data_IF_039053764376
#
_entry.id   IF_039053764376
#
_cell.length_a   1.000
_cell.length_b   1.000
_cell.length_c   1.000
_cell.angle_alpha   90.00
_cell.angle_beta   90.00
_cell.angle_gamma   90.00
#
_symmetry.space_group_name_H-M   'P 1'
#
loop_
_entity.id
_entity.type
_entity.pdbx_description
1 polymer ?
#
# COMPACT_ATOMS: atom_id res chain seq x y z
N UNK A 1 39.30 -48.53 -9.42
CA UNK A 1 38.86 -47.37 -8.46
C UNK A 1 39.76 -46.19 -8.23
N UNK A 2 39.25 -45.22 -8.48
CA UNK A 2 40.60 -44.33 -8.33
C UNK A 2 38.71 -42.88 -8.56
N UNK A 3 38.81 -42.15 -6.99
CA UNK A 3 37.77 -41.89 -6.70
C UNK A 3 37.10 -40.54 -8.02
N UNK A 4 35.82 -40.54 -8.62
CA UNK A 4 35.43 -39.43 -9.40
C UNK A 4 35.49 -38.26 -7.73
N UNK A 5 36.32 -37.28 -8.06
CA UNK A 5 36.53 -35.76 -7.75
C UNK A 5 35.26 -35.42 -7.93
N UNK A 6 34.00 -35.24 -6.89
CA UNK A 6 33.01 -34.82 -6.76
C UNK A 6 33.41 -33.34 -6.35
N UNK A 7 34.19 -32.38 -6.73
CA UNK A 7 34.03 -31.19 -6.68
C UNK A 7 32.51 -30.50 -7.41
N UNK A 8 31.91 -30.66 -6.43
CA UNK A 8 30.65 -30.13 -6.60
C UNK A 8 30.55 -29.00 -5.44
N UNK A 9 31.98 -28.36 -5.53
CA UNK A 9 31.82 -26.87 -4.78
C UNK A 9 30.58 -26.21 -5.25
N UNK A 10 30.43 -25.60 -4.31
CA UNK A 10 28.92 -24.58 -4.37
C UNK A 10 28.92 -23.68 -5.33
N UNK A 11 28.62 -23.19 -5.99
CA UNK A 11 27.91 -22.28 -6.82
C UNK A 11 27.12 -21.54 -6.09
N UNK A 12 27.16 -21.52 -4.55
CA UNK A 12 27.12 -20.73 -4.05
C UNK A 12 27.35 -19.88 -3.12
N UNK A 13 28.75 -19.14 -3.70
CA UNK A 13 29.03 -17.77 -3.87
C UNK A 13 27.70 -16.75 -3.54
N UNK A 14 27.30 -16.73 -2.49
CA UNK A 14 26.48 -15.44 -1.66
C UNK A 14 27.10 -14.18 -2.53
N UNK A 15 26.38 -13.92 -3.60
CA UNK A 15 25.84 -13.09 -4.34
C UNK A 15 25.34 -11.50 -3.58
N UNK A 16 26.03 -10.64 -3.58
CA UNK A 16 26.10 -9.21 -3.02
C UNK A 16 24.00 -9.17 -3.18
N UNK A 17 23.52 -9.00 -3.71
CA UNK A 17 22.02 -9.35 -4.08
C UNK A 17 21.61 -10.50 -3.12
N UNK A 18 21.95 -11.10 -2.92
CA UNK A 18 21.48 -12.35 -2.29
C UNK A 18 21.61 -11.99 -0.98
N UNK A 19 22.86 -11.17 0.08
CA UNK A 19 22.97 -10.69 1.12
C UNK A 19 22.35 -9.63 1.15
N UNK A 20 21.91 -8.47 0.16
CA UNK A 20 21.06 -7.22 0.13
C UNK A 20 19.91 -7.69 0.70
N UNK A 21 19.13 -8.75 0.06
CA UNK A 21 17.69 -8.96 0.44
C UNK A 21 17.77 -10.00 1.62
N UNK A 22 18.21 -10.50 1.77
CA UNK A 22 18.30 -11.21 3.06
C UNK A 22 18.81 -10.36 4.39
N UNK A 23 19.08 -9.16 4.14
CA UNK A 23 19.22 -8.46 5.51
C UNK A 23 18.19 -7.64 5.86
N UNK A 24 18.26 -7.67 7.18
CA UNK A 24 17.22 -7.34 7.98
C UNK A 24 16.57 -5.95 7.90
N UNK A 25 15.34 -6.04 7.67
CA UNK A 25 14.75 -4.91 6.89
C UNK A 25 14.75 -4.24 5.55
N UNK A 26 15.15 -5.55 4.42
CA UNK A 26 14.62 -5.27 2.88
C UNK A 26 13.90 -6.61 2.70
N UNK A 27 13.12 -7.34 3.58
CA UNK A 27 12.38 -8.04 3.38
C UNK A 27 11.47 -7.62 2.17
N UNK A 28 10.97 -6.56 2.21
CA UNK A 28 9.79 -6.18 0.98
C UNK A 28 10.48 -5.92 -0.36
N UNK A 29 11.94 -6.56 -0.49
CA UNK A 29 12.51 -6.36 -2.19
C UNK A 29 12.58 -7.69 -2.44
N UNK A 30 12.49 -7.45 -3.93
CA UNK A 30 12.29 -8.91 -4.33
C UNK A 30 14.23 -8.87 -5.47
N UNK A 31 14.53 -9.82 -6.19
CA UNK A 31 15.43 -10.29 -6.34
C UNK A 31 15.36 -10.00 -8.01
N UNK A 32 16.54 -8.81 -8.28
CA UNK A 32 16.57 -8.17 -9.82
C UNK A 32 17.46 -9.38 -10.65
N UNK A 33 16.89 -9.73 -11.98
CA UNK A 33 17.70 -10.59 -12.76
C UNK A 33 18.59 -9.42 -12.80
N UNK A 34 19.69 -10.73 -13.30
CA UNK A 34 20.96 -10.14 -13.63
C UNK A 34 21.13 -9.69 -15.21
N UNK A 35 20.22 -9.99 -15.65
CA UNK A 35 19.83 -9.71 -17.29
C UNK A 35 19.56 -8.40 -17.22
N UNK A 36 18.63 -8.19 -16.04
CA UNK A 36 17.78 -6.60 -15.99
C UNK A 36 18.70 -5.78 -15.63
N UNK A 37 19.77 -5.74 -14.81
CA UNK A 37 20.86 -4.77 -14.51
C UNK A 37 22.34 -4.86 -15.14
N UNK A 38 22.31 -5.55 -16.00
CA UNK A 38 23.19 -5.48 -17.07
C UNK A 38 22.95 -5.32 -18.49
N UNK A 39 21.99 -4.93 -18.81
CA UNK A 39 20.93 -3.80 -19.35
C UNK A 39 20.92 -2.31 -19.64
N UNK A 40 21.99 -1.71 -20.17
CA UNK A 40 22.16 -0.19 -19.93
C UNK A 40 20.90 0.62 -20.12
N UNK A 41 20.25 -0.28 -20.88
CA UNK A 41 19.34 0.80 -21.67
C UNK A 41 18.15 1.16 -20.05
N UNK A 42 17.98 -0.37 -19.22
CA UNK A 42 16.80 -0.10 -18.25
C UNK A 42 17.67 0.95 -17.14
N UNK A 43 19.12 0.83 -16.83
CA UNK A 43 19.67 1.45 -16.41
C UNK A 43 19.72 3.12 -16.61
N UNK A 44 19.22 3.85 -17.94
CA UNK A 44 19.47 5.21 -18.40
C UNK A 44 18.98 6.03 -17.18
N UNK A 45 19.89 7.05 -16.89
CA UNK A 45 19.65 8.10 -16.17
C UNK A 45 19.68 7.80 -14.50
N UNK A 46 20.28 6.83 -14.04
CA UNK A 46 20.39 6.54 -13.10
C UNK A 46 21.95 6.91 -12.74
N UNK A 47 22.72 6.86 -13.21
CA UNK A 47 24.24 7.64 -13.68
C UNK A 47 24.03 9.29 -12.99
N UNK A 48 23.25 10.29 -13.43
CA UNK A 48 23.45 11.38 -12.46
C UNK A 48 22.72 11.38 -11.33
N UNK A 49 21.91 10.18 -10.84
CA UNK A 49 21.43 10.60 -9.24
C UNK A 49 22.39 10.02 -8.50
N UNK A 50 23.17 8.82 -8.94
CA UNK A 50 23.32 7.76 -7.64
C UNK A 50 25.47 8.09 -7.76
N UNK A 51 25.92 8.61 -6.99
CA UNK A 51 27.80 8.77 -6.40
C UNK A 51 27.73 7.65 -6.66
N UNK A 52 29.26 7.66 -7.40
CA UNK A 52 29.99 6.07 -7.66
C UNK A 52 29.53 5.15 -8.18
N UNK A 53 28.57 6.10 -9.47
CA UNK A 53 27.76 4.88 -9.71
C UNK A 53 28.54 3.66 -10.53
N UNK A 54 29.44 3.69 -11.12
CA UNK A 54 30.39 2.54 -11.89
C UNK A 54 30.68 1.43 -10.80
N UNK A 55 31.04 2.09 -9.57
CA UNK A 55 31.62 1.35 -8.12
C UNK A 55 30.15 0.75 -7.89
N UNK A 56 29.38 1.41 -7.84
CA UNK A 56 27.99 0.61 -7.03
C UNK A 56 27.64 -0.48 -7.75
N UNK A 57 27.45 -0.25 -9.48
CA UNK A 57 27.07 -0.51 -9.97
C UNK A 57 27.81 -2.25 -9.89
N UNK A 58 29.21 -2.11 -10.09
CA UNK A 58 30.23 -3.33 -10.07
C UNK A 58 30.13 -4.29 -9.08
N UNK A 59 29.69 -3.58 -8.18
CA UNK A 59 29.67 -4.19 -6.63
C UNK A 59 28.32 -4.84 -6.28
N UNK A 60 26.95 -4.73 -7.55
CA UNK A 60 25.85 -5.45 -6.81
C UNK A 60 25.90 -6.43 -8.17
N UNK A 61 26.66 -5.97 -8.87
CA UNK A 61 27.06 -7.31 -10.33
C UNK A 61 27.87 -8.20 -9.54
N UNK A 62 28.69 -7.98 -8.79
CA UNK A 62 30.23 -8.73 -7.91
C UNK A 62 31.27 -9.11 -8.68
N UNK A 63 31.60 -7.52 -9.18
CA UNK A 63 32.56 -7.47 -10.26
C UNK A 63 33.30 -6.79 -9.72
N UNK A 64 33.45 -6.07 -8.19
CA UNK A 64 33.86 -5.25 -7.54
C UNK A 64 35.22 -5.55 -6.93
N UNK A 65 36.45 -5.03 -7.71
CA UNK A 65 38.03 -5.56 -7.55
C UNK A 65 38.75 -4.36 -7.17
N UNK A 66 38.21 -3.96 -6.08
CA UNK A 66 39.39 -1.92 -5.77
C UNK A 66 39.93 -2.55 -4.27
N UNK A 67 40.53 -2.13 -4.10
CA UNK A 67 41.62 -2.31 -2.58
C UNK A 67 41.55 -0.92 -2.40
N UNK A 68 39.73 -0.52 -1.64
CA UNK A 68 39.82 1.12 -1.02
C UNK A 68 39.83 1.08 -0.09
N UNK A 69 40.08 2.11 0.64
CA UNK A 69 40.29 2.47 2.11
C UNK A 69 38.33 2.20 2.58
N UNK A 70 38.04 1.52 4.31
CA UNK A 70 37.13 1.89 5.09
C UNK A 70 36.31 2.25 4.56
N UNK A 71 36.45 3.87 4.57
CA UNK A 71 35.60 4.72 4.25
C UNK A 71 35.17 5.00 2.90
N UNK A 72 36.04 4.96 1.84
CA UNK A 72 35.27 5.03 1.41
C UNK A 72 34.33 3.70 0.43
N UNK A 73 35.05 2.58 1.34
CA UNK A 73 34.19 1.38 0.55
C UNK A 73 32.51 1.32 1.21
N UNK A 74 32.37 2.16 2.47
CA UNK A 74 31.41 2.40 3.08
C UNK A 74 30.00 3.42 2.12
N UNK A 75 30.80 4.57 1.71
CA UNK A 75 30.23 5.04 1.02
C UNK A 75 29.94 4.45 -0.74
N UNK A 76 30.59 3.31 -1.12
CA UNK A 76 30.07 2.73 -2.21
C UNK A 76 28.95 2.08 -1.64
N UNK A 77 29.51 1.08 -0.87
CA UNK A 77 28.59 0.05 -0.16
C UNK A 77 26.73 1.47 0.00
N UNK A 78 26.93 2.37 0.20
CA UNK A 78 25.70 3.16 0.41
C UNK A 78 25.13 3.61 -0.77
N UNK A 79 25.78 3.98 -1.80
CA UNK A 79 25.56 4.07 -3.03
C UNK A 79 24.99 3.21 -3.83
N UNK A 80 25.80 1.83 -3.79
CA UNK A 80 24.81 0.31 -4.50
C UNK A 80 23.55 0.05 -3.93
N UNK A 81 23.41 0.09 -2.59
CA UNK A 81 22.09 0.21 -2.18
C UNK A 81 20.91 1.21 -2.10
N UNK A 82 21.37 2.55 -2.57
CA UNK A 82 20.39 3.10 -3.13
C UNK A 82 20.49 2.91 -5.12
N UNK A 83 21.07 2.63 -5.46
CA UNK A 83 20.95 2.57 -6.66
C UNK A 83 20.34 0.76 -6.95
N UNK A 84 20.45 -0.17 -6.35
CA UNK A 84 19.67 -1.44 -5.91
C UNK A 84 18.10 -1.15 -6.32
N UNK A 85 17.95 -0.01 -5.24
CA UNK A 85 16.72 0.60 -4.55
C UNK A 85 16.12 1.30 -5.73
N UNK A 86 16.68 2.45 -6.74
CA UNK A 86 16.00 3.06 -7.89
C UNK A 86 15.85 1.52 -8.81
N UNK A 87 16.43 1.12 -9.27
CA UNK A 87 16.35 0.26 -10.35
C UNK A 87 15.16 -1.33 -9.70
N UNK A 88 15.19 -1.41 -8.61
CA UNK A 88 14.18 -2.02 -7.88
C UNK A 88 12.93 -1.24 -8.54
N UNK A 89 13.04 -0.31 -8.25
CA UNK A 89 11.19 0.77 -8.52
C UNK A 89 11.18 0.54 -10.01
N UNK A 90 12.08 0.30 -10.75
CA UNK A 90 11.78 0.11 -12.37
C UNK A 90 11.42 -1.57 -12.94
N UNK A 91 12.04 -2.35 -11.74
CA UNK A 91 12.25 -3.61 -12.37
C UNK A 91 10.81 -4.43 -11.79
N UNK A 92 9.86 -4.04 -10.47
CA UNK A 92 9.34 -4.59 -10.57
C UNK A 92 7.77 -4.38 -10.96
N UNK A 93 7.84 -3.09 -11.77
CA UNK A 93 6.76 -3.19 -12.92
C UNK A 93 6.94 -3.54 -14.42
N UNK A 94 7.86 -4.42 -14.57
CA UNK A 94 7.97 -5.25 -15.45
C UNK A 94 7.50 -6.72 -15.71
N UNK A 95 7.05 -7.71 -16.18
CA UNK A 95 6.67 -8.85 -16.16
C UNK A 95 7.13 -9.65 -15.59
N UNK A 96 8.30 -9.86 -15.47
CA UNK A 96 8.95 -10.58 -14.39
C UNK A 96 9.37 -10.39 -13.05
N UNK A 97 9.78 -9.02 -12.68
CA UNK A 97 9.30 -8.19 -11.56
C UNK A 97 8.10 -8.56 -11.03
N UNK A 98 7.15 -8.04 -11.48
CA UNK A 98 5.66 -7.98 -11.76
C UNK A 98 5.30 -9.69 -10.95
N UNK A 99 5.58 -10.88 -11.71
CA UNK A 99 5.64 -12.11 -10.93
C UNK A 99 6.36 -12.29 -9.44
N UNK A 100 7.64 -12.00 -9.68
CA UNK A 100 8.52 -12.09 -8.21
C UNK A 100 7.38 -11.66 -6.80
N UNK A 101 6.91 -10.37 -7.24
CA UNK A 101 6.12 -9.48 -6.21
C UNK A 101 4.72 -9.97 -5.80
N UNK A 102 4.10 -10.77 -6.66
CA UNK A 102 3.15 -11.25 -6.86
C UNK A 102 3.82 -12.79 -5.61
N UNK A 103 4.17 -13.61 -6.12
CA UNK A 103 4.71 -14.61 -5.82
C UNK A 103 4.73 -14.17 -3.94
N UNK A 104 5.60 -13.02 -3.73
CA UNK A 104 5.75 -12.66 -2.06
C UNK A 104 4.64 -12.00 -1.95
N UNK A 105 3.28 -11.22 -2.59
CA UNK A 105 2.49 -11.10 -2.16
C UNK A 105 1.13 -12.08 -1.17
N UNK A 106 1.49 -13.23 -2.50
CA UNK A 106 0.57 -14.70 -1.95
C UNK A 106 1.22 -15.20 -0.50
N UNK A 107 2.27 -14.82 -0.19
CA UNK A 107 3.20 -15.43 0.84
C UNK A 107 2.68 -14.36 2.37
N UNK A 108 2.38 -13.01 2.00
CA UNK A 108 2.24 -12.22 3.12
C UNK A 108 3.18 -11.39 3.31
N UNK A 109 4.19 -11.96 2.41
CA UNK A 109 5.77 -11.17 3.06
C UNK A 109 5.97 -9.55 3.51
N UNK A 110 4.76 -8.79 2.82
CA UNK A 110 4.72 -7.66 3.17
C UNK A 110 3.77 -7.45 4.25
N UNK A 111 3.53 -8.26 4.78
CA UNK A 111 2.21 -7.74 5.84
C UNK A 111 0.94 -7.87 5.47
N UNK A 112 0.00 -7.48 6.59
CA UNK A 112 -1.15 -7.66 6.49
C UNK A 112 -2.36 -6.29 6.88
N UNK A 113 -2.99 -6.48 6.98
CA UNK A 113 -3.76 -4.88 6.75
C UNK A 113 -4.05 -4.63 8.57
N UNK A 114 -3.72 -3.33 8.61
CA UNK A 114 -4.34 -3.32 10.13
C UNK A 114 -5.77 -3.02 11.11
N UNK A 115 -6.59 -2.77 9.67
CA UNK A 115 -8.03 -2.41 9.83
C UNK A 115 -8.26 -3.91 10.22
N UNK A 116 -9.92 -4.25 11.11
CA UNK A 116 -10.04 -5.45 11.63
C UNK A 116 -10.64 -5.81 10.35
N UNK A 117 -11.96 -5.22 10.01
CA UNK A 117 -12.64 -5.13 8.81
C UNK A 117 -11.90 -5.53 7.90
N UNK A 118 -10.87 -6.14 7.64
CA UNK A 118 -10.16 -6.14 5.92
C UNK A 118 -9.63 -7.75 6.30
N UNK A 119 -9.89 -8.25 7.51
CA UNK A 119 -9.88 -9.64 7.71
C UNK A 119 -8.21 -10.33 7.40
N UNK A 120 -7.35 -9.19 7.82
CA UNK A 120 -5.91 -9.88 7.85
C UNK A 120 -5.53 -9.38 6.04
N UNK A 121 -5.90 -9.39 5.36
CA UNK A 121 -6.03 -8.75 3.70
C UNK A 121 -4.43 -8.65 3.58
N UNK A 122 -3.61 -9.49 2.71
CA UNK A 122 -2.05 -9.19 2.19
C UNK A 122 -2.20 -7.68 2.28
N UNK A 123 -1.25 -7.02 2.00
CA UNK A 123 -0.94 -5.62 1.94
C UNK A 123 0.06 -5.52 0.30
N UNK A 124 0.28 -4.28 -0.03
CA UNK A 124 1.69 -4.83 -0.85
C UNK A 124 2.37 -3.00 -0.70
N UNK A 125 3.66 -3.07 -1.05
CA UNK A 125 4.43 -1.97 -0.76
C UNK A 125 4.47 -0.93 -1.78
N UNK A 126 4.10 0.44 -1.33
CA UNK A 126 4.28 1.77 -2.46
C UNK A 126 4.86 2.64 -1.91
N UNK A 127 5.69 3.78 -2.66
CA UNK A 127 6.22 5.19 -2.46
C UNK A 127 5.26 5.90 -2.48
N UNK A 128 4.96 6.95 -1.86
CA UNK A 128 4.24 8.56 -1.97
C UNK A 128 4.54 9.28 -2.68
N UNK A 129 6.12 8.88 -3.26
CA UNK A 129 6.69 9.81 -3.91
C UNK A 129 8.03 8.83 -4.86
N UNK A 130 7.70 9.46 -6.27
CA UNK A 130 8.98 8.48 -6.87
C UNK A 130 10.15 9.13 -6.98
N UNK A 131 10.50 10.28 -6.01
CA UNK A 131 11.50 11.22 -5.78
C UNK A 131 12.21 10.24 -4.30
N UNK A 132 13.70 10.31 -4.40
CA UNK A 132 14.39 9.54 -3.15
C UNK A 132 14.54 10.64 -2.04
N UNK A 133 14.36 9.97 -1.04
CA UNK A 133 14.36 10.90 0.44
C UNK A 133 13.16 11.91 0.60
N UNK A 134 12.35 11.59 0.35
CA UNK A 134 11.26 12.40 0.67
C UNK A 134 10.35 11.45 1.71
N UNK A 135 9.73 10.51 1.29
CA UNK A 135 8.31 9.99 2.41
C UNK A 135 9.29 7.82 2.23
N UNK A 136 9.03 7.51 3.17
CA UNK A 136 9.82 6.25 3.02
C UNK A 136 8.32 4.92 2.85
N UNK A 137 8.94 3.77 3.05
CA UNK A 137 7.70 2.83 2.05
C UNK A 137 6.21 3.06 3.02
N UNK A 138 4.94 3.14 2.03
CA UNK A 138 3.95 2.38 2.81
C UNK A 138 3.28 1.84 2.37
N UNK A 139 2.21 0.60 2.97
CA UNK A 139 1.81 -0.36 2.92
C UNK A 139 0.31 -0.34 1.98
N UNK A 140 0.23 -0.60 0.80
CA UNK A 140 -1.52 -0.64 0.20
C UNK A 140 -2.12 -1.47 1.09
N UNK A 141 -3.51 -1.06 1.06
CA UNK A 141 -4.26 -2.47 1.30
C UNK A 141 -5.30 -2.44 -0.20
N UNK A 142 -5.45 -3.64 -1.14
CA UNK A 142 -6.65 -3.61 -2.15
C UNK A 142 -7.65 -3.89 -1.52
N UNK A 143 -7.77 -4.03 -0.38
CA UNK A 143 -9.81 -4.49 0.33
C UNK A 143 -10.19 -3.51 0.64
N UNK A 144 -9.20 -2.52 2.03
CA UNK A 144 -10.32 -1.03 1.93
C UNK A 144 -9.48 -0.14 0.84
N UNK A 145 -8.45 0.09 0.23
CA UNK A 145 -8.02 1.18 -0.35
C UNK A 145 -7.62 2.14 0.25
N UNK A 146 -6.62 2.14 0.87
CA UNK A 146 -5.91 2.66 2.04
C UNK A 146 -4.47 3.02 2.10
N UNK A 147 -3.79 3.39 2.32
CA UNK A 147 -2.15 3.57 3.05
C UNK A 147 -2.19 3.30 4.22
N UNK A 148 -1.12 2.15 4.51
CA UNK A 148 -1.02 2.40 6.03
C UNK A 148 0.97 2.63 5.98
N UNK A 149 1.31 2.42 7.33
CA UNK A 149 2.59 2.55 8.01
C UNK A 149 3.18 0.88 7.96
N UNK A 150 4.42 0.72 7.49
CA UNK A 150 4.87 -0.78 8.02
C UNK A 150 4.76 -1.05 9.62
N UNK A 151 4.19 -1.52 10.12
CA UNK A 151 4.25 -1.92 11.58
C UNK A 151 5.54 -1.93 12.88
N UNK A 152 6.54 -2.78 11.91
CA UNK A 152 8.21 -2.43 12.03
C UNK A 152 9.06 -1.73 11.92
N UNK A 153 9.29 -1.24 12.96
CA UNK A 153 10.31 0.10 12.95
C UNK A 153 11.57 -0.41 11.83
N UNK A 154 12.07 -1.54 11.60
CA UNK A 154 13.06 -2.06 10.76
C UNK A 154 12.43 -1.33 9.17
N UNK A 155 11.41 -1.81 8.78
CA UNK A 155 10.94 -1.47 7.50
C UNK A 155 10.60 0.34 7.24
N UNK A 156 11.04 1.04 8.47
CA UNK A 156 10.15 2.43 8.51
C UNK A 156 11.47 3.14 8.24
N UNK A 157 12.70 2.78 8.13
CA UNK A 157 14.04 3.46 7.14
C UNK A 157 14.17 3.12 5.50
N UNK A 158 13.40 2.25 5.73
CA UNK A 158 13.14 1.92 3.72
C UNK A 158 12.36 3.04 3.08
N UNK A 159 13.63 4.00 1.54
CA UNK A 159 12.97 4.91 0.67
C UNK A 159 11.70 4.47 0.07
N UNK A 160 10.67 5.05 0.28
CA UNK A 160 9.55 4.92 -0.64
C UNK A 160 9.75 4.56 -2.49
N UNK A 161 10.67 5.22 -2.58
CA UNK A 161 10.95 5.52 -4.00
C UNK A 161 11.44 4.32 -4.41
N UNK A 162 11.67 3.42 -3.75
CA UNK A 162 12.58 2.05 -4.33
C UNK A 162 11.29 0.88 -4.76
N UNK A 163 10.39 1.51 -4.36
CA UNK A 163 8.69 0.67 -4.89
C UNK A 163 7.67 1.58 -5.94
N UNK A 164 8.20 2.92 -5.73
CA UNK A 164 7.51 3.70 -6.85
C UNK A 164 5.80 4.07 -6.17
N UNK A 165 5.03 5.35 -7.12
CA UNK A 165 3.86 5.32 -6.65
C UNK A 165 3.28 5.02 -7.43
N UNK A 166 3.66 3.98 -8.47
CA UNK A 166 2.19 3.05 -9.31
C UNK A 166 2.29 1.55 -9.42
N UNK A 167 3.49 1.17 -9.24
CA UNK A 167 3.87 -0.56 -8.79
C UNK A 167 2.05 -1.27 -8.60
N UNK A 168 1.79 -1.19 -7.06
CA UNK A 168 0.57 -1.52 -6.82
C UNK A 168 -0.81 -1.24 -7.49
N UNK A 169 -0.70 -0.53 -8.26
CA UNK A 169 -1.86 0.08 -9.13
C UNK A 169 -1.63 -1.07 -10.71
N UNK A 170 -0.24 -0.86 -11.29
CA UNK A 170 -0.43 -1.85 -12.21
C UNK A 170 0.01 -3.12 -11.67
N UNK A 171 0.30 -3.92 -10.69
CA UNK A 171 0.35 -5.30 -10.56
C UNK A 171 -1.78 -5.76 -10.65
N UNK A 172 -2.72 -4.82 -10.07
CA UNK A 172 -3.68 -5.02 -10.04
C UNK A 172 -4.85 -4.82 -11.29
N UNK A 173 -3.92 -4.24 -12.18
CA UNK A 173 -4.34 -3.99 -13.49
C UNK A 173 -3.87 -5.03 -14.97
N UNK A 174 -2.66 -5.64 -14.38
CA UNK A 174 -2.02 -7.21 -14.84
C UNK A 174 -2.53 -8.04 -14.17
N UNK A 175 -3.16 -8.03 -13.11
CA UNK A 175 -3.69 -9.41 -12.80
C UNK A 175 -5.21 -8.68 -11.76
N UNK A 176 -6.13 -8.82 -12.60
CA UNK A 176 -7.41 -8.30 -12.10
C UNK A 176 -8.14 -9.43 -11.18
N UNK A 177 -7.55 -10.53 -11.36
CA UNK A 177 -8.16 -11.68 -10.59
C UNK A 177 -7.96 -11.49 -9.13
N UNK A 178 -6.70 -10.94 -8.48
CA UNK A 178 -6.59 -10.40 -7.28
C UNK A 178 -7.07 -9.52 -6.52
N UNK A 179 -7.69 -8.69 -7.47
CA UNK A 179 -8.58 -7.36 -6.45
C UNK A 179 -9.29 -8.07 -5.88
N UNK A 180 -9.25 -7.95 -4.46
CA UNK A 180 -10.33 -8.53 -3.44
C UNK A 180 -11.40 -7.99 -3.83
N UNK A 181 -12.72 -8.36 -3.25
CA UNK A 181 -14.27 -8.50 -3.42
C UNK A 181 -14.28 -7.43 -2.37
N UNK A 182 -15.00 -6.17 -2.40
CA UNK A 182 -15.11 -5.04 -1.57
C UNK A 182 -16.33 -5.17 -0.08
N UNK A 183 -15.55 -4.62 1.11
CA UNK A 183 -16.60 -4.75 1.90
C UNK A 183 -17.24 -3.83 2.20
N UNK A 184 -18.50 -3.42 2.27
CA UNK A 184 -19.01 -2.86 2.69
C UNK A 184 -19.30 -2.07 4.13
N UNK A 185 -18.79 -3.30 5.30
CA UNK A 185 -18.88 -3.36 6.71
C UNK A 185 -17.83 -2.50 7.27
N UNK A 186 -18.54 -1.51 8.50
CA UNK A 186 -18.20 -0.86 8.80
C UNK A 186 -18.09 -0.84 10.22
N UNK A 187 -17.07 -0.46 11.40
CA UNK A 187 -17.61 -0.95 12.67
C UNK A 187 -18.95 0.31 13.39
N UNK A 188 -19.62 -0.16 13.81
CA UNK A 188 -20.71 0.00 14.57
C UNK A 188 -20.46 0.26 16.09
N UNK A 189 -20.26 2.01 16.93
CA UNK A 189 -20.08 1.50 18.16
C UNK A 189 -21.51 2.09 19.00
N UNK A 190 -21.25 0.94 19.83
CA UNK A 190 -22.29 0.33 20.65
C UNK A 190 -22.50 0.62 22.20
N UNK A 191 -22.92 1.02 23.27
CA UNK A 191 -22.90 1.19 24.29
C UNK A 191 -23.82 0.41 25.05
N UNK A 192 -23.56 -0.42 25.72
CA UNK A 192 -24.23 -1.84 26.49
C UNK A 192 -25.17 -2.31 25.45
N UNK A 193 -24.62 -2.23 24.09
CA UNK A 193 -25.99 -3.32 22.71
C UNK A 193 -26.71 -2.36 21.83
N UNK A 194 -26.90 -0.53 22.47
CA UNK A 194 -27.25 0.57 22.07
C UNK A 194 -26.56 1.28 20.45
N UNK A 195 -26.58 1.52 19.59
CA UNK A 195 -26.07 2.08 18.23
C UNK A 195 -25.91 3.53 19.22
N UNK A 196 -24.98 4.27 19.25
CA UNK A 196 -24.38 5.62 19.44
C UNK A 196 -25.62 6.97 18.81
N UNK A 197 -26.16 7.32 18.96
CA UNK A 197 -27.21 8.14 18.41
C UNK A 197 -26.18 9.46 17.28
N UNK A 198 -25.53 9.79 17.40
CA UNK A 198 -24.50 10.81 16.47
C UNK A 198 -23.80 10.12 15.14
N UNK A 199 -23.36 8.52 15.68
CA UNK A 199 -22.62 7.94 14.67
C UNK A 199 -23.45 6.92 14.35
N UNK A 200 -24.67 6.53 14.74
CA UNK A 200 -25.88 5.72 14.01
C UNK A 200 -26.47 6.59 12.91
N UNK A 201 -26.79 8.34 13.82
CA UNK A 201 -27.26 9.30 12.60
C UNK A 201 -26.20 9.70 11.13
N UNK A 202 -24.90 9.63 11.27
CA UNK A 202 -24.23 9.45 10.46
C UNK A 202 -23.98 8.47 9.60
N UNK A 203 -24.12 7.25 10.46
CA UNK A 203 -23.95 6.37 9.39
C UNK A 203 -25.28 5.93 8.97
N UNK A 204 -26.37 6.09 9.03
CA UNK A 204 -27.72 5.98 8.19
C UNK A 204 -27.59 6.93 6.88
N UNK A 205 -26.86 8.20 7.39
CA UNK A 205 -26.90 9.31 5.77
C UNK A 205 -25.74 8.51 5.44
N UNK A 206 -24.93 8.10 5.72
CA UNK A 206 -23.57 7.50 4.60
C UNK A 206 -24.33 6.28 3.63
N UNK A 207 -24.61 5.72 4.29
CA UNK A 207 -25.36 4.11 3.93
C UNK A 207 -26.62 4.77 2.59
N UNK A 208 -27.38 5.86 3.30
CA UNK A 208 -28.45 6.16 1.88
C UNK A 208 -27.70 7.13 1.46
N UNK A 209 -26.71 7.71 1.01
CA UNK A 209 -26.07 8.06 0.56
C UNK A 209 -25.52 7.19 -0.70
N UNK A 210 -24.70 6.31 -0.35
CA UNK A 210 -24.44 4.88 -0.81
C UNK A 210 -25.11 4.06 -1.86
N UNK A 211 -26.19 3.52 -1.34
CA UNK A 211 -27.57 3.40 -2.14
C UNK A 211 -28.02 4.37 -3.17
N UNK A 212 -28.03 4.94 -2.51
CA UNK A 212 -28.44 6.73 -4.02
C UNK A 212 -26.98 5.88 -5.46
N UNK A 213 -25.78 5.92 -5.06
CA UNK A 213 -24.65 5.98 -5.79
C UNK A 213 -24.66 4.34 -6.66
N UNK A 214 -24.88 3.24 -5.44
CA UNK A 214 -25.55 2.00 -6.69
C UNK A 214 -26.28 2.15 -7.34
N UNK A 215 -27.84 2.60 -6.77
CA UNK A 215 -28.85 2.84 -7.86
C UNK A 215 -27.84 3.70 -9.40
N UNK A 216 -26.97 4.37 -9.02
CA UNK A 216 -26.60 5.29 -10.31
C UNK A 216 -25.69 4.44 -11.25
N UNK A 217 -24.86 3.78 -10.26
CA UNK A 217 -24.46 2.99 -11.08
C UNK A 217 -25.04 1.70 -12.13
N UNK A 218 -25.74 1.26 -11.22
CA UNK A 218 -26.97 0.09 -11.98
C UNK A 218 -27.17 0.45 -13.30
N UNK A 219 -27.88 1.81 -13.54
CA UNK A 219 -28.74 2.59 -14.00
C UNK A 219 -27.33 2.36 -15.34
N UNK A 220 -26.05 2.94 -14.95
CA UNK A 220 -25.25 3.05 -16.00
C UNK A 220 -24.88 1.26 -16.37
N UNK A 221 -25.23 0.35 -16.08
CA UNK A 221 -24.94 -1.00 -16.41
C UNK A 221 -23.86 -1.53 -15.68
N UNK A 222 -23.18 -0.52 -14.48
CA UNK A 222 -21.87 -0.94 -13.72
C UNK A 222 -22.47 -1.51 -12.59
N UNK A 223 -21.63 -3.06 -12.43
CA UNK A 223 -21.85 -3.85 -10.90
C UNK A 223 -20.35 -3.51 -10.22
N UNK A 224 -21.05 -2.91 -8.69
CA UNK A 224 -20.04 -2.17 -8.17
C UNK A 224 -19.45 -4.09 -7.43
N UNK A 225 -19.66 -5.12 -7.08
CA UNK A 225 -18.84 -5.71 -6.98
C UNK A 225 -18.49 -6.11 -4.96
N UNK A 226 -19.61 -5.09 -4.29
CA UNK A 226 -19.16 -5.11 -3.07
C UNK A 226 -20.23 -6.62 -2.13
N UNK A 227 -19.67 -6.93 -1.19
CA UNK A 227 -20.17 -8.04 -0.17
C UNK A 227 -21.09 -7.30 0.89
N UNK A 228 -22.37 -7.63 0.58
CA UNK A 228 -23.07 -7.42 1.40
C UNK A 228 -23.56 -8.20 2.79
N UNK A 229 -23.57 -7.63 3.99
CA UNK A 229 -23.55 -8.52 5.17
C UNK A 229 -25.04 -8.62 5.35
N UNK A 230 -25.44 -10.42 5.22
CA UNK A 230 -26.57 -11.01 5.48
C UNK A 230 -26.92 -10.63 6.68
N UNK A 231 -26.52 -10.07 7.55
CA UNK A 231 -27.43 -9.86 8.71
C UNK A 231 -28.15 -8.95 8.53
N UNK A 232 -28.25 -7.78 8.00
CA UNK A 232 -29.30 -6.98 8.63
C UNK A 232 -30.92 -7.21 7.73
N UNK A 233 -31.20 -8.37 7.52
CA UNK A 233 -32.71 -8.90 7.57
C UNK A 233 -33.39 -9.06 8.71
N UNK A 234 -32.89 -8.79 9.89
CA UNK A 234 -33.42 -8.98 10.98
C UNK A 234 -34.11 -8.00 11.92
N UNK A 235 -34.10 -6.67 11.22
CA UNK A 235 -35.06 -5.50 12.16
C UNK A 235 -35.87 -4.42 11.29
N UNK A 236 -36.95 -5.85 10.35
CA UNK A 236 -38.08 -5.08 10.27
C UNK A 236 -39.30 -4.76 11.78
N UNK A 237 -38.65 -3.72 12.07
CA UNK A 237 -39.70 -2.84 13.03
C UNK A 237 -40.79 -2.49 12.20
N UNK A 238 -42.08 -2.98 12.61
CA UNK A 238 -43.40 -2.63 12.29
C UNK A 238 -43.68 -0.97 12.49
N UNK A 239 -43.54 -0.42 11.69
CA UNK A 239 -43.86 1.17 11.94
C UNK A 239 -45.21 1.69 10.74
N UNK A 240 -45.98 1.24 11.26
CA UNK A 240 -47.63 1.52 10.32
C UNK A 240 -47.86 2.97 10.45
N UNK A 241 -46.96 3.66 9.37
CA UNK A 241 -47.41 4.97 8.86
C UNK A 241 -48.44 5.16 8.37
N UNK A 242 -49.46 6.06 9.77
CA UNK A 242 -50.67 6.26 9.16
C UNK A 242 -50.73 7.97 7.96
N UNK A 243 -51.54 7.21 6.93
CA UNK A 243 -51.49 8.53 5.33
C UNK A 243 -52.64 9.73 5.97
N UNK A 244 -51.67 10.44 6.67
CA UNK A 244 -52.44 11.69 6.25
C UNK A 244 -52.21 13.00 5.69
N UNK A 245 -52.89 13.24 4.54
CA UNK A 245 -52.63 14.34 3.53
C UNK A 245 -52.65 15.66 3.84
N UNK A 246 -51.85 16.62 3.79
CA UNK A 246 -51.41 17.98 3.93
C UNK A 246 -50.82 18.49 2.92
N UNK A 247 -51.09 19.33 1.94
CA UNK A 247 -50.29 19.87 1.26
C UNK A 247 -49.91 21.04 1.56
N UNK A 248 -49.14 21.75 0.23
CA UNK A 248 -47.40 22.49 0.62
C UNK A 248 -48.03 23.72 1.01
N UNK A 249 -47.55 24.44 1.95
CA UNK A 249 -47.33 25.94 2.30
C UNK A 249 -46.03 26.41 1.98
N UNK A 250 -46.17 27.49 1.28
CA UNK A 250 -44.64 28.70 0.78
C UNK A 250 -44.23 28.89 1.67
N UNK A 251 -42.72 28.86 1.12
CA UNK A 251 -41.61 30.14 1.92
C UNK A 251 -42.47 31.65 2.47
N UNK A 252 -42.04 31.74 3.49
CA UNK A 252 -41.29 33.05 4.11
C UNK A 252 -40.75 33.15 5.25
N UNK A 253 -39.72 34.17 4.91
CA UNK A 253 -38.68 34.94 5.53
C UNK A 253 -37.96 34.72 7.01
N UNK A 254 -37.15 34.27 7.35
CA UNK A 254 -36.81 34.36 8.50
C UNK A 254 -36.22 36.15 9.23
N UNK A 255 -36.41 36.11 10.61
CA UNK A 255 -36.11 37.24 11.13
C UNK A 255 -34.84 37.09 11.91
N UNK A 256 -33.80 38.08 11.25
CA UNK A 256 -32.56 38.40 12.00
C UNK A 256 -32.75 38.79 13.49
N UNK A 257 -31.88 38.78 14.26
CA UNK A 257 -30.90 39.40 15.05
C UNK A 257 -31.66 39.36 16.51
N UNK A 258 -30.49 39.59 17.67
CA UNK A 258 -28.79 39.32 17.77
C UNK A 258 -28.82 39.65 19.59
N UNK A 259 -27.30 39.18 19.67
CA UNK A 259 -26.68 39.83 20.84
C UNK A 259 -27.46 39.59 22.51
N UNK A 260 -26.78 38.57 23.20
CA UNK A 260 -25.85 39.76 24.22
C UNK A 260 -24.39 38.37 25.09
N UNK A 261 -23.75 38.15 24.77
CA UNK A 261 -23.02 37.96 26.17
C UNK A 261 -22.98 36.75 27.45
N UNK A 262 -22.07 35.82 27.74
CA UNK A 262 -21.37 35.94 29.04
C UNK A 262 -20.20 35.18 28.72
N UNK A 263 -19.08 35.95 28.30
CA UNK A 263 -17.51 35.33 28.44
C UNK A 263 -17.13 34.83 29.83
N UNK A 264 -16.05 34.19 29.84
CA UNK A 264 -14.71 33.95 30.43
C UNK A 264 -14.51 32.36 30.70
N UNK A 265 -13.30 31.79 31.03
CA UNK A 265 -12.19 32.23 30.87
C UNK A 265 -11.33 30.82 31.10
N UNK A 266 -10.67 30.74 30.48
CA UNK A 266 -9.61 29.21 30.41
C UNK A 266 -8.29 30.05 29.86
N UNK A 267 -7.45 30.29 31.14
CA UNK A 267 -6.15 30.79 31.38
C UNK A 267 -5.33 29.55 31.06
N UNK A 268 -4.01 29.78 29.84
CA UNK A 268 -2.51 29.34 30.01
C UNK A 268 -2.55 27.61 30.39
#
# INVERSE_FOLDING_TARGET
MEDFNSETDSDYTSYWRDWFISSRGNEYFCEIDEEYLTDRFNLTGLNTEVQYYQYALDLITDVFDLDADDDLREQIEKSARHLYGLVHARYIVTTRGLAKMLDKYKKGDFGKCPRVLCDQHPLLPMGQSDLPNQKTVKLYCAKCEDIYNPKSSRHASIDGAYFGTSFHNILFQVYPALVPEKSIQRYEPRIYGFKVHATAALARWQDARREEMKDRLAKLGMDPGFIESSEDENDESDDEVDDDKSEPLEEEAAPVADNASARMDTGI
#
